data_IF_174383214232
#
_entry.id   IF_174383214232
#
_cell.length_a   1.000
_cell.length_b   1.000
_cell.length_c   1.000
_cell.angle_alpha   90.00
_cell.angle_beta   90.00
_cell.angle_gamma   90.00
#
_symmetry.space_group_name_H-M   'P 1'
#
loop_
_entity.id
_entity.type
_entity.pdbx_description
1 polymer ?
#
# COMPACT_ATOMS: atom_id res chain seq x y z
N UNK A 1 -10.48 -37.76 18.42
CA UNK A 1 -9.77 -36.57 18.91
C UNK A 1 -9.53 -35.70 17.88
N UNK A 2 -10.11 -34.45 18.16
CA UNK A 2 -10.79 -33.23 17.20
C UNK A 2 -9.59 -32.61 16.18
N UNK A 3 -9.02 -32.93 15.17
CA UNK A 3 -8.27 -32.30 14.28
C UNK A 3 -8.43 -30.61 14.38
N UNK A 4 -7.64 -29.71 14.84
CA UNK A 4 -7.82 -27.83 15.09
C UNK A 4 -7.81 -27.93 13.64
N UNK A 5 -9.13 -26.75 12.95
CA UNK A 5 -9.25 -26.53 11.36
C UNK A 5 -8.04 -25.36 11.82
N UNK A 6 -7.30 -25.64 11.27
CA UNK A 6 -5.95 -24.42 10.61
C UNK A 6 -6.44 -23.59 9.37
N UNK A 7 -7.50 -22.58 10.07
CA UNK A 7 -7.73 -21.36 9.54
C UNK A 7 -6.48 -20.83 8.64
N UNK A 8 -6.79 -21.24 7.30
CA UNK A 8 -5.58 -21.00 5.98
C UNK A 8 -5.94 -19.41 5.63
N UNK A 9 -4.77 -18.72 5.89
CA UNK A 9 -4.81 -16.94 5.67
C UNK A 9 -4.62 -16.91 4.04
N UNK A 10 -5.79 -16.36 3.79
CA UNK A 10 -6.01 -16.09 2.06
C UNK A 10 -4.97 -14.32 1.72
N UNK A 11 -3.85 -14.94 1.60
CA UNK A 11 -3.03 -13.76 1.05
C UNK A 11 -3.25 -12.58 0.42
N UNK A 12 -3.74 -13.57 -0.63
CA UNK A 12 -4.85 -12.91 -2.42
C UNK A 12 -5.44 -11.88 -1.63
N UNK A 13 -6.34 -11.98 -0.59
CA UNK A 13 -7.59 -11.53 -0.45
C UNK A 13 -7.12 -10.43 0.60
N UNK A 14 -6.03 -10.47 1.24
CA UNK A 14 -5.29 -9.19 2.33
C UNK A 14 -4.66 -8.45 1.42
N UNK A 15 -3.98 -8.99 0.40
CA UNK A 15 -3.50 -8.46 -0.36
C UNK A 15 -3.93 -7.13 -1.52
N UNK A 16 -5.22 -7.44 -1.77
CA UNK A 16 -6.33 -6.63 -2.43
C UNK A 16 -7.14 -5.99 -1.31
N UNK A 17 -7.12 -6.02 -0.37
CA UNK A 17 -7.61 -5.40 0.87
C UNK A 17 -7.03 -4.25 1.14
N UNK A 18 -5.91 -4.33 1.09
CA UNK A 18 -4.47 -3.32 1.68
C UNK A 18 -4.03 -2.22 0.49
N UNK A 19 -3.92 -2.58 -0.64
CA UNK A 19 -3.71 -1.76 -2.20
C UNK A 19 -4.97 -1.29 -2.00
N UNK A 20 -6.37 -1.58 -1.95
CA UNK A 20 -7.82 -0.92 -1.74
C UNK A 20 -7.86 0.07 -0.91
N UNK A 21 -7.01 -0.33 0.20
CA UNK A 21 -7.16 0.93 1.58
C UNK A 21 -6.06 1.97 0.94
N UNK A 22 -5.15 1.53 1.09
CA UNK A 22 -4.06 2.77 0.26
C UNK A 22 -4.93 3.79 -0.88
N UNK A 23 -5.80 3.14 -1.35
CA UNK A 23 -6.64 4.01 -2.73
C UNK A 23 -7.18 5.11 -1.88
N UNK A 24 -8.15 4.41 -1.07
CA UNK A 24 -9.10 5.32 -0.51
C UNK A 24 -8.72 6.38 0.43
N UNK A 25 -7.29 5.83 0.98
CA UNK A 25 -6.37 6.53 1.68
C UNK A 25 -6.14 7.82 1.17
N UNK A 26 -5.61 7.82 -0.11
CA UNK A 26 -4.83 8.28 -1.01
C UNK A 26 -5.76 9.22 -1.82
N UNK A 27 -6.79 8.72 -2.37
CA UNK A 27 -8.11 9.33 -2.93
C UNK A 27 -8.86 10.64 -1.70
N UNK A 28 -9.03 9.83 -0.88
CA UNK A 28 -9.43 10.58 0.49
C UNK A 28 -8.76 12.22 0.74
N UNK A 29 -7.48 12.15 1.06
CA UNK A 29 -6.21 13.11 1.18
C UNK A 29 -6.49 13.67 -0.19
N UNK A 30 -5.77 13.63 -1.27
CA UNK A 30 -5.83 14.18 -1.98
C UNK A 30 -7.39 14.90 -2.56
N UNK A 31 -8.45 14.93 -2.24
CA UNK A 31 -9.42 15.43 -2.40
C UNK A 31 -9.67 16.37 -1.27
N UNK A 32 -8.99 16.45 -0.03
CA UNK A 32 -9.23 17.24 0.29
C UNK A 32 -7.84 18.33 0.12
N UNK A 33 -6.22 18.03 0.51
CA UNK A 33 -5.72 18.79 -0.48
C UNK A 33 -5.99 18.90 -1.22
N UNK A 34 -6.27 19.11 -2.61
CA UNK A 34 -6.31 19.32 -3.89
C UNK A 34 -4.99 19.11 -4.80
N UNK A 35 -4.34 18.35 -4.17
CA UNK A 35 -3.37 17.47 -4.90
C UNK A 35 -3.35 16.50 -5.01
N UNK A 36 -2.63 15.53 -5.97
CA UNK A 36 -2.58 14.33 -6.25
C UNK A 36 -1.24 13.33 -5.64
N UNK A 37 -1.77 12.41 -5.14
CA UNK A 37 -0.44 11.59 -4.82
C UNK A 37 -0.03 10.85 -6.36
N UNK A 38 1.00 10.56 -6.16
CA UNK A 38 2.00 10.33 -7.17
C UNK A 38 2.30 8.27 -6.46
N UNK A 39 2.10 7.62 -7.60
CA UNK A 39 2.16 6.26 -7.30
C UNK A 39 3.47 5.80 -8.12
N UNK A 40 4.50 5.01 -7.16
CA UNK A 40 5.94 4.27 -7.31
C UNK A 40 5.35 2.51 -7.44
N UNK A 41 5.38 2.21 -7.68
CA UNK A 41 5.38 0.83 -8.11
C UNK A 41 6.81 0.24 -7.77
N UNK A 42 7.25 -0.62 -7.16
CA UNK A 42 8.61 -1.13 -7.27
C UNK A 42 8.60 -2.90 -6.88
N UNK A 43 9.46 -3.44 -7.45
CA UNK A 43 10.01 -4.40 -6.92
C UNK A 43 11.90 -4.56 -6.84
N UNK A 44 11.81 -5.44 -6.00
CA UNK A 44 13.73 -5.85 -5.59
C UNK A 44 14.39 -6.84 -6.28
N UNK A 45 15.63 -6.61 -7.62
CA UNK A 45 16.00 -7.18 -7.93
C UNK A 45 15.99 -8.76 -7.37
N UNK A 46 15.65 -9.46 -8.39
CA UNK A 46 15.84 -11.21 -7.97
C UNK A 46 17.30 -11.21 -7.68
N UNK A 47 18.10 -10.69 -7.56
CA UNK A 47 19.30 -11.48 -6.74
C UNK A 47 20.09 -10.56 -5.61
N UNK A 48 18.91 -9.81 -5.20
CA UNK A 48 19.00 -8.73 -3.77
C UNK A 48 18.75 -9.89 -2.75
N UNK A 49 19.42 -9.80 -1.55
CA UNK A 49 19.55 -10.67 -0.44
C UNK A 49 17.84 -10.11 0.41
N UNK A 50 17.54 -8.99 0.35
CA UNK A 50 15.99 -8.94 0.73
C UNK A 50 15.25 -9.22 -0.61
N UNK A 51 14.11 -9.86 -0.75
CA UNK A 51 13.43 -9.70 -1.56
C UNK A 51 11.96 -9.17 -1.05
N UNK A 52 11.48 -8.11 -1.85
CA UNK A 52 9.72 -7.88 -1.78
C UNK A 52 9.53 -7.06 -2.69
N UNK A 53 8.15 -6.80 -2.52
CA UNK A 53 7.57 -5.58 -3.70
C UNK A 53 6.34 -4.67 -3.39
N UNK A 54 6.38 -3.64 -3.95
CA UNK A 54 5.69 -2.42 -3.09
C UNK A 54 4.90 -1.20 -4.03
N UNK A 55 4.10 -0.14 -3.44
CA UNK A 55 3.53 0.60 -4.00
C UNK A 55 3.96 1.48 -2.82
N UNK A 56 4.49 2.89 -3.20
CA UNK A 56 4.78 3.76 -2.86
C UNK A 56 3.62 5.29 -3.24
N UNK A 57 3.01 5.74 -2.49
CA UNK A 57 2.33 6.61 -2.97
C UNK A 57 2.58 8.06 -2.22
N UNK A 58 3.28 8.86 -2.97
CA UNK A 58 3.82 10.54 -2.27
C UNK A 58 3.26 11.44 -2.70
N UNK A 59 2.60 12.87 -2.01
CA UNK A 59 2.28 13.91 -2.03
C UNK A 59 3.27 14.97 -1.63
N UNK A 60 4.13 15.47 -2.24
CA UNK A 60 4.79 16.72 -1.86
C UNK A 60 4.36 18.26 -2.06
N UNK A 61 4.64 18.54 -1.48
CA UNK A 61 3.98 20.69 -1.29
C UNK A 61 2.56 20.42 -1.19
N UNK A 62 1.22 19.83 -0.75
CA UNK A 62 0.62 19.89 -0.69
C UNK A 62 0.05 21.44 0.15
N UNK A 63 -1.35 21.66 0.00
CA UNK A 63 -2.33 22.46 0.45
C UNK A 63 -2.62 22.45 1.94
N UNK A 64 -2.47 20.95 2.26
CA UNK A 64 -3.09 20.89 3.51
C UNK A 64 -1.53 20.25 3.85
N UNK A 65 -1.03 19.27 3.16
CA UNK A 65 -0.17 18.20 3.93
C UNK A 65 1.31 18.35 2.79
N UNK A 66 2.03 19.20 3.74
CA UNK A 66 3.43 19.80 3.14
C UNK A 66 3.81 18.59 2.43
N UNK A 67 4.00 17.44 3.01
CA UNK A 67 4.22 15.97 2.44
C UNK A 67 3.74 15.18 3.27
N UNK A 68 2.63 13.94 2.13
CA UNK A 68 2.26 12.95 2.68
C UNK A 68 2.74 11.69 2.25
N UNK A 69 3.04 10.87 2.78
CA UNK A 69 3.57 9.43 2.03
C UNK A 69 2.37 8.09 2.93
N UNK A 70 2.13 7.02 2.01
CA UNK A 70 1.28 5.63 2.10
C UNK A 70 2.21 4.68 1.13
N UNK A 71 2.31 3.75 2.34
CA UNK A 71 3.41 2.62 1.49
C UNK A 71 2.60 1.22 1.60
N UNK A 72 2.78 0.39 0.56
CA UNK A 72 2.44 -0.88 0.64
C UNK A 72 3.30 -2.28 0.72
N UNK A 73 3.69 -3.03 0.80
CA UNK A 73 4.60 -4.14 1.01
C UNK A 73 3.99 -5.44 1.38
#
# INVERSE_FOLDING_TARGET
MSSAEHTQINIAELKNYFLGLQDRITTAMSTLDGKVFMVDAWEKPEDSKLKGYGRTCILDGGNILEKGGVGFS
#
